data_IF_979446382526
#
_entry.id   IF_979446382526
#
_cell.length_a   1.000
_cell.length_b   1.000
_cell.length_c   1.000
_cell.angle_alpha   90.00
_cell.angle_beta   90.00
_cell.angle_gamma   90.00
#
_symmetry.space_group_name_H-M   'P 1'
#
loop_
_entity.id
_entity.type
_entity.pdbx_description
1 polymer ?
#
# COMPACT_ATOMS: atom_id res chain seq x y z
N UNK A 1 5.11 -16.43 0.99
CA UNK A 1 4.59 -15.33 0.54
C UNK A 1 5.25 -14.43 1.01
N UNK A 2 5.36 -13.74 -0.70
CA UNK A 2 6.09 -12.28 -0.87
C UNK A 2 5.36 -10.97 0.22
N UNK A 3 6.14 -9.95 0.76
CA UNK A 3 6.00 -8.90 1.51
C UNK A 3 6.47 -7.70 1.39
N UNK A 4 5.50 -6.50 1.39
CA UNK A 4 6.60 -5.28 0.83
C UNK A 4 6.56 -4.40 2.16
N UNK A 5 6.79 -3.90 2.96
CA UNK A 5 7.45 -3.61 3.89
C UNK A 5 7.83 -1.98 3.78
N UNK A 6 7.41 -1.17 4.64
CA UNK A 6 8.16 -0.26 5.14
C UNK A 6 8.19 -0.01 6.54
N UNK A 7 9.60 0.01 7.04
CA UNK A 7 9.72 -0.39 8.17
C UNK A 7 10.70 1.23 8.60
N UNK A 8 10.24 1.80 9.82
CA UNK A 8 11.10 3.20 9.82
C UNK A 8 12.10 3.00 11.03
N UNK A 9 12.97 4.05 10.98
CA UNK A 9 14.32 3.67 12.20
C UNK A 9 14.02 2.92 13.49
N UNK A 10 12.35 3.08 14.16
CA UNK A 10 11.58 2.93 14.96
C UNK A 10 10.77 1.44 14.78
N UNK A 11 11.25 0.26 15.24
CA UNK A 11 10.27 -1.05 15.10
C UNK A 11 8.93 -1.04 15.40
N UNK A 12 8.88 0.05 15.89
CA UNK A 12 6.98 0.29 16.20
C UNK A 12 6.41 0.82 15.30
N UNK A 13 6.71 0.97 14.01
CA UNK A 13 6.28 1.86 12.94
C UNK A 13 6.46 1.19 11.36
N UNK A 14 5.87 0.46 11.61
CA UNK A 14 5.64 -0.21 10.13
C UNK A 14 4.72 -0.03 9.23
N UNK A 15 4.87 -0.47 8.11
CA UNK A 15 3.39 -0.68 7.04
C UNK A 15 3.59 -2.16 5.94
N UNK A 16 3.31 -3.06 6.34
CA UNK A 16 3.49 -4.45 5.17
C UNK A 16 2.51 -4.65 4.41
N UNK A 17 2.07 -5.12 3.22
CA UNK A 17 1.57 -5.42 2.37
C UNK A 17 1.83 -6.74 1.71
N UNK A 18 1.02 -7.58 2.11
CA UNK A 18 1.44 -9.22 1.81
C UNK A 18 -0.09 -9.55 1.25
N UNK A 19 0.02 -10.76 1.06
CA UNK A 19 -0.49 -11.81 0.18
C UNK A 19 -1.31 -11.11 -0.85
N UNK A 20 -0.50 -10.49 -2.02
CA UNK A 20 -0.91 -9.90 -3.09
C UNK A 20 -1.65 -11.53 -4.09
N UNK A 21 -3.50 -11.52 -4.03
CA UNK A 21 -3.58 -12.28 -5.16
C UNK A 21 -4.17 -11.54 -6.06
N UNK A 22 -4.26 -12.10 -7.34
CA UNK A 22 -4.76 -11.29 -8.62
C UNK A 22 -5.11 -12.48 -9.53
N UNK A 23 -7.26 -11.99 -9.58
CA UNK A 23 -7.78 -13.03 -10.71
C UNK A 23 -7.55 -12.66 -12.03
N UNK A 24 -6.97 -12.95 -12.52
CA UNK A 24 -6.99 -12.24 -14.17
C UNK A 24 -8.28 -13.05 -14.87
N UNK A 25 -9.21 -13.89 -14.40
CA UNK A 25 -9.85 -14.39 -14.92
C UNK A 25 -11.42 -13.32 -14.66
N UNK A 26 -11.42 -12.69 -13.50
CA UNK A 26 -12.24 -11.95 -13.07
C UNK A 26 -11.86 -10.53 -14.15
N UNK A 27 -10.17 -9.63 -13.97
CA UNK A 27 -9.81 -9.10 -14.71
C UNK A 27 -10.21 -8.86 -15.78
N UNK A 28 -10.32 -10.14 -16.65
CA UNK A 28 -10.58 -9.88 -17.63
C UNK A 28 -12.29 -9.92 -18.23
N UNK A 29 -13.03 -10.48 -17.63
CA UNK A 29 -14.17 -10.02 -16.95
C UNK A 29 -15.51 -8.46 -16.75
N UNK A 30 -13.84 -8.08 -16.86
CA UNK A 30 -14.24 -6.34 -16.73
C UNK A 30 -14.85 -6.41 -15.11
N UNK A 31 -14.43 -7.65 -14.07
CA UNK A 31 -14.50 -7.12 -12.43
C UNK A 31 -13.71 -6.33 -12.09
N UNK A 32 -14.23 -5.52 -11.23
CA UNK A 32 -13.20 -4.69 -10.47
C UNK A 32 -12.60 -4.96 -9.34
N UNK A 33 -13.26 -6.18 -8.78
CA UNK A 33 -12.81 -6.78 -7.34
C UNK A 33 -11.75 -8.29 -7.78
N UNK A 34 -10.59 -7.66 -8.70
CA UNK A 34 -9.77 -8.62 -9.50
C UNK A 34 -8.80 -8.53 -8.34
N UNK A 35 -8.40 -8.22 -7.59
CA UNK A 35 -6.65 -7.95 -6.58
C UNK A 35 -7.79 -8.22 -5.02
N UNK A 36 -7.01 -9.26 -4.27
CA UNK A 36 -7.23 -8.90 -2.87
C UNK A 36 -6.19 -8.90 -2.16
N UNK A 37 -5.06 -8.06 -1.52
CA UNK A 37 -3.85 -7.75 -0.34
C UNK A 37 -4.49 -7.68 1.31
N UNK A 38 -3.50 -7.87 1.94
CA UNK A 38 -3.41 -7.77 3.41
C UNK A 38 -2.35 -6.64 3.44
N UNK A 39 -3.10 -5.56 4.32
CA UNK A 39 -2.46 -4.73 4.64
C UNK A 39 -2.41 -4.52 6.32
N UNK A 40 -1.14 -4.71 6.79
CA UNK A 40 -0.94 -4.95 8.20
C UNK A 40 0.07 -3.52 8.89
N UNK A 41 -0.69 -3.04 9.42
CA UNK A 41 0.19 -1.58 10.48
C UNK A 41 0.49 -1.70 11.76
N UNK A 42 1.50 -1.10 12.17
CA UNK A 42 2.35 -1.15 13.56
C UNK A 42 3.05 0.00 13.84
N UNK A 43 1.89 0.64 14.91
CA UNK A 43 2.13 1.96 14.80
C UNK A 43 1.80 2.80 16.66
N UNK A 44 3.49 2.63 17.51
CA UNK A 44 3.75 3.08 18.61
C UNK A 44 2.84 1.52 19.07
N UNK A 45 2.11 1.32 20.65
CA UNK A 45 2.08 0.10 20.99
C UNK A 45 0.12 -0.44 20.18
N UNK A 46 -0.30 0.45 19.27
CA UNK A 46 -1.04 -0.26 18.20
C UNK A 46 -0.20 -1.14 17.02
N UNK A 47 -1.58 -2.37 16.89
CA UNK A 47 -1.41 -2.76 15.42
C UNK A 47 -2.63 -3.11 15.06
N UNK A 48 -2.87 -3.29 13.80
CA UNK A 48 -4.32 -4.02 12.90
C UNK A 48 -3.77 -4.68 11.89
N UNK A 49 -4.69 -5.20 11.43
CA UNK A 49 -4.50 -5.90 9.61
C UNK A 49 -6.05 -5.64 9.65
N UNK A 50 -5.60 -5.21 7.84
CA UNK A 50 -7.23 -5.12 7.06
C UNK A 50 -6.88 -5.49 5.82
N UNK A 51 -7.96 -6.52 5.13
CA UNK A 51 -7.69 -7.12 3.88
C UNK A 51 -8.15 -5.99 3.12
N UNK A 52 -8.05 -6.26 1.76
CA UNK A 52 -8.24 -4.78 0.79
C UNK A 52 -8.77 -5.75 -0.19
N UNK A 53 -10.17 -5.38 -1.13
CA UNK A 53 -10.14 -4.85 -2.50
C UNK A 53 -9.93 -4.20 -3.17
N UNK A 54 -9.31 -4.51 -4.45
CA UNK A 54 -8.79 -3.87 -5.27
C UNK A 54 -8.91 -4.02 -6.62
N UNK A 55 -8.53 -3.67 -7.83
CA UNK A 55 -8.67 -3.27 -9.63
C UNK A 55 -7.04 -3.39 -9.05
N UNK A 56 -6.46 -4.45 -10.09
CA UNK A 56 -5.51 -4.47 -10.32
C UNK A 56 -4.74 -3.60 -11.31
N UNK A 57 -5.63 -2.86 -12.05
CA UNK A 57 -4.95 -1.60 -12.93
C UNK A 57 -4.83 -0.56 -12.38
N UNK A 58 -5.72 -0.08 -11.05
CA UNK A 58 -5.24 0.86 -9.77
C UNK A 58 -4.49 0.46 -9.30
N UNK A 59 -4.37 -0.57 -8.75
CA UNK A 59 -3.15 -1.00 -7.62
C UNK A 59 -2.07 -0.92 -8.58
N UNK A 60 -1.31 -1.20 -10.09
CA UNK A 60 -0.56 -0.46 -10.66
C UNK A 60 -0.33 0.97 -10.86
N UNK A 61 -1.37 1.65 -10.88
CA UNK A 61 -1.18 3.36 -10.59
C UNK A 61 -0.74 3.39 -9.41
N UNK A 62 -1.11 3.19 -8.26
CA UNK A 62 -0.53 3.50 -7.16
C UNK A 62 0.80 3.17 -7.03
N UNK A 63 1.15 2.00 -7.42
CA UNK A 63 2.74 1.83 -7.89
C UNK A 63 3.54 2.33 -8.48
N UNK A 64 2.80 2.72 -9.93
CA UNK A 64 4.20 3.92 -10.18
C UNK A 64 3.87 5.39 -9.51
N UNK A 65 2.97 5.59 -8.96
CA UNK A 65 2.60 7.12 -7.61
C UNK A 65 3.48 7.06 -6.50
N UNK A 66 3.56 5.75 -6.13
CA UNK A 66 4.31 5.90 -4.71
C UNK A 66 5.87 5.56 -5.41
N UNK A 67 6.05 5.25 -6.47
CA UNK A 67 7.49 5.73 -7.09
C UNK A 67 7.50 7.00 -7.31
N UNK A 68 7.14 7.92 -7.65
CA UNK A 68 6.92 9.00 -8.63
C UNK A 68 6.78 10.34 -7.16
N UNK A 69 6.47 9.88 -5.95
CA UNK A 69 6.31 10.21 -4.49
C UNK A 69 8.25 9.85 -4.43
N UNK A 70 8.70 8.70 -4.33
CA UNK A 70 9.80 8.20 -4.21
C UNK A 70 10.77 9.21 -4.69
N UNK A 71 10.25 9.67 -5.96
CA UNK A 71 11.10 10.69 -7.03
C UNK A 71 11.44 11.97 -6.86
N UNK A 72 10.21 12.52 -5.66
CA UNK A 72 9.93 14.01 -5.54
C UNK A 72 9.12 14.56 -6.65
N UNK A 73 8.22 13.67 -7.14
CA UNK A 73 7.55 14.25 -8.51
C UNK A 73 5.84 14.57 -8.35
N UNK A 74 5.94 14.12 -6.80
CA UNK A 74 4.31 13.90 -6.39
C UNK A 74 4.67 14.36 -4.82
N UNK A 75 3.79 14.79 -4.10
CA UNK A 75 3.77 15.07 -3.05
C UNK A 75 2.59 14.26 -2.01
N UNK A 76 1.91 13.57 -2.94
CA UNK A 76 0.93 12.85 -1.94
C UNK A 76 0.26 11.57 -2.93
N UNK A 77 -0.27 10.39 -2.10
CA UNK A 77 -0.35 9.34 -2.85
C UNK A 77 -1.53 8.73 -2.14
N UNK A 78 -2.22 7.98 -2.41
CA UNK A 78 -3.32 7.44 -1.53
C UNK A 78 -3.73 6.11 -1.99
N UNK A 79 -3.54 4.60 -1.22
CA UNK A 79 -4.16 3.31 -1.32
C UNK A 79 -5.53 3.34 -0.98
N UNK A 80 -6.36 3.14 -1.72
CA UNK A 80 -7.98 3.27 -0.72
C UNK A 80 -8.77 1.99 -1.62
N UNK A 81 -8.97 1.33 -0.48
CA UNK A 81 -9.92 -0.09 -0.62
C UNK A 81 -11.27 -0.23 -1.22
N UNK A 82 -11.35 -0.62 -2.00
CA UNK A 82 -12.80 -0.47 -2.90
C UNK A 82 -13.92 -1.19 -2.03
N UNK A 83 -13.56 -2.41 -0.92
CA UNK A 83 -14.56 -2.91 0.14
C UNK A 83 -15.18 -2.60 1.12
N UNK A 84 -14.51 -2.63 2.08
CA UNK A 84 -14.66 -1.90 3.22
C UNK A 84 -14.16 -0.28 3.65
N UNK A 85 -13.27 0.33 2.61
CA UNK A 85 -13.32 1.72 2.88
C UNK A 85 -11.93 2.03 3.60
N UNK A 86 -11.06 1.16 4.16
CA UNK A 86 -9.75 0.97 4.28
C UNK A 86 -9.14 2.14 3.25
N UNK A 87 -8.37 3.02 3.66
CA UNK A 87 -7.36 4.01 3.26
C UNK A 87 -6.24 4.12 4.07
N UNK A 88 -4.94 4.43 3.28
CA UNK A 88 -4.04 4.86 3.15
C UNK A 88 -2.97 6.16 2.57
N UNK A 89 -2.80 7.02 3.28
CA UNK A 89 -2.27 8.24 2.59
C UNK A 89 -0.62 8.75 2.76
N UNK A 90 -0.10 8.95 2.00
CA UNK A 90 1.05 9.28 1.94
C UNK A 90 1.71 10.57 1.67
N UNK A 91 2.10 11.38 2.81
CA UNK A 91 2.39 12.84 2.43
C UNK A 91 3.82 13.13 2.36
N UNK A 92 4.41 13.86 1.66
CA UNK A 92 5.59 13.73 1.38
C UNK A 92 6.02 15.32 1.69
N UNK A 93 6.71 15.95 2.38
CA UNK A 93 7.19 17.61 2.55
C UNK A 93 8.22 18.03 2.06
N UNK A 94 8.32 18.92 2.11
CA UNK A 94 9.50 19.77 1.22
C UNK A 94 10.93 19.79 1.65
N UNK A 95 10.93 18.66 2.82
CA UNK A 95 12.02 18.24 3.28
C UNK A 95 12.53 16.49 3.30
N UNK A 96 11.61 16.04 2.74
CA UNK A 96 12.03 14.34 2.11
C UNK A 96 11.31 13.75 3.50
N UNK A 97 10.41 14.10 4.34
CA UNK A 97 9.82 13.68 5.70
C UNK A 97 8.58 12.94 4.50
N UNK A 98 8.34 11.88 5.03
CA UNK A 98 6.90 11.65 4.82
C UNK A 98 5.85 11.10 5.62
N UNK A 99 4.58 11.53 5.80
CA UNK A 99 3.88 11.03 6.84
C UNK A 99 3.00 10.54 6.04
N UNK A 100 2.63 8.80 6.79
CA UNK A 100 2.09 8.16 6.17
C UNK A 100 0.95 7.93 7.94
N UNK A 101 -0.71 8.07 7.34
CA UNK A 101 -1.50 8.02 7.86
C UNK A 101 -3.07 7.66 7.23
N UNK A 102 -3.87 6.97 7.81
CA UNK A 102 -4.65 6.10 7.61
C UNK A 102 -5.98 5.82 7.99
N UNK A 103 -6.83 5.21 8.11
CA UNK A 103 -7.47 4.00 8.58
C UNK A 103 -7.87 2.83 7.70
N UNK A 104 -7.32 1.42 8.67
CA UNK A 104 -7.59 0.17 7.93
C UNK A 104 -8.69 -0.44 8.98
N UNK A 105 -9.20 -1.44 8.24
CA UNK A 105 -10.71 -2.02 9.11
C UNK A 105 -10.45 -3.53 9.02
N UNK A 106 -10.94 -3.48 10.22
CA UNK A 106 -10.92 -5.30 10.03
C UNK A 106 -12.37 -6.08 9.54
N UNK A 107 -12.48 -7.02 10.44
CA UNK A 107 -13.46 -7.83 9.40
C UNK A 107 -15.24 -7.41 9.37
N UNK A 108 -15.90 -7.18 8.92
CA UNK A 108 -16.76 -6.67 8.78
C UNK A 108 -17.39 -5.03 9.53
N UNK A 109 -15.77 -4.72 9.42
CA UNK A 109 -15.59 -2.95 10.26
C UNK A 109 -16.11 -3.05 11.58
N UNK A 110 -16.15 -4.34 12.13
CA UNK A 110 -16.05 -4.43 13.41
C UNK A 110 -15.17 -3.97 14.35
N UNK A 111 -13.65 -3.46 13.95
CA UNK A 111 -12.86 -3.14 14.18
C UNK A 111 -11.90 -2.24 13.17
N UNK A 112 -11.70 -0.98 13.74
CA UNK A 112 -10.66 -0.59 13.25
C UNK A 112 -9.53 0.03 14.20
N UNK A 113 -8.24 0.30 12.84
CA UNK A 113 -6.99 1.65 13.29
C UNK A 113 -6.85 2.60 12.25
N UNK A 114 -7.24 3.52 13.35
CA UNK A 114 -6.59 5.03 12.73
C UNK A 114 -5.25 5.26 13.33
N UNK A 115 -4.23 5.30 12.23
CA UNK A 115 -2.60 5.69 13.05
C UNK A 115 -2.54 6.45 11.83
N UNK A 116 -0.85 7.16 12.65
CA UNK A 116 -0.45 7.74 11.76
C UNK A 116 1.04 7.47 12.38
N UNK A 117 1.87 7.82 11.15
CA UNK A 117 3.38 7.93 11.76
C UNK A 117 4.46 8.33 10.81
N UNK A 118 5.25 8.54 10.96
CA UNK A 118 6.25 9.19 10.01
C UNK A 118 7.68 8.90 9.79
N UNK A 119 8.44 8.76 8.35
CA UNK A 119 9.10 8.21 8.34
C UNK A 119 10.01 8.84 6.95
N UNK A 120 11.35 8.88 6.30
CA UNK A 120 11.75 9.03 5.16
C UNK A 120 11.84 8.59 3.84
N UNK A 121 12.21 9.40 2.78
CA UNK A 121 12.64 8.96 1.62
C UNK A 121 13.10 7.45 1.77
N UNK A 122 14.03 7.37 2.25
CA UNK A 122 15.27 6.04 3.01
C UNK A 122 14.26 4.77 3.00
N UNK A 123 13.21 4.93 3.76
CA UNK A 123 12.38 3.88 4.00
C UNK A 123 11.52 3.09 3.08
N UNK A 124 11.17 4.34 2.33
CA UNK A 124 9.94 3.95 1.27
C UNK A 124 10.80 2.99 -0.02
N UNK A 125 12.29 3.92 -0.04
CA UNK A 125 12.99 2.83 -1.07
C UNK A 125 12.39 1.09 -1.43
N UNK A 126 13.14 0.55 -0.38
CA UNK A 126 12.54 -1.01 -0.94
C UNK A 126 11.67 -0.76 -1.13
N UNK A 127 10.57 -0.89 -0.41
CA UNK A 127 9.11 -0.91 -0.51
C UNK A 127 8.73 -0.89 -2.38
N UNK A 128 9.14 0.34 -2.33
CA UNK A 128 8.41 1.00 -3.91
C UNK A 128 9.13 0.28 -5.09
N UNK A 129 10.68 0.18 -4.35
CA UNK A 129 11.15 -0.69 -5.69
C UNK A 129 11.43 -1.89 -5.83
N UNK A 130 11.03 -2.80 -4.51
CA UNK A 130 10.06 -3.88 -4.73
C UNK A 130 8.76 -4.40 -5.33
N UNK A 131 7.93 -3.43 -5.67
CA UNK A 131 6.46 -3.35 -5.99
C UNK A 131 6.81 -2.97 -7.04
N UNK A 132 7.41 -2.30 -7.83
CA UNK A 132 7.69 -1.72 -9.19
C UNK A 132 8.58 -3.19 -9.73
N UNK A 133 9.50 -3.68 -9.47
CA UNK A 133 9.84 -4.87 -9.84
C UNK A 133 9.18 -5.87 -10.36
N UNK A 134 8.30 -6.58 -9.55
CA UNK A 134 7.05 -7.16 -9.20
C UNK A 134 5.95 -7.10 -10.46
N UNK A 135 5.83 -5.81 -10.69
CA UNK A 135 4.04 -5.82 -10.76
C UNK A 135 4.67 -4.78 -12.37
N UNK A 136 5.64 -4.30 -12.59
CA UNK A 136 5.70 -3.61 -13.84
C UNK A 136 6.62 -3.86 -14.50
N UNK A 137 7.66 -4.36 -13.85
CA UNK A 137 8.92 -4.59 -14.77
C UNK A 137 8.86 -6.42 -15.01
N UNK A 138 8.78 -6.93 -13.80
CA UNK A 138 8.88 -8.56 -14.32
C UNK A 138 6.94 -9.21 -14.94
N UNK A 139 6.33 -8.21 -14.75
CA UNK A 139 5.17 -8.86 -15.17
C UNK A 139 4.38 -8.41 -17.13
N UNK A 140 5.62 -7.74 -17.57
CA UNK A 140 5.50 -6.97 -19.04
C UNK A 140 5.23 -8.05 -19.70
N UNK A 141 4.95 -9.56 -19.42
CA UNK A 141 4.53 -10.52 -20.41
C UNK A 141 3.23 -11.46 -20.34
N UNK A 142 2.34 -9.99 -20.03
CA UNK A 142 0.37 -10.77 -19.65
C UNK A 142 -0.26 -9.79 -19.05
N UNK A 143 -0.39 -8.60 -19.01
CA UNK A 143 -1.13 -7.14 -19.03
C UNK A 143 -2.00 -7.17 -20.70
#
# INVERSE_FOLDING_TARGET
>A
MKTYSISTGNPYEQLIISNIRVSYEDFSNGNPYNTTFSVKVISGSFSGIGEFEYNIKDFIIFIKEIRELYNFKLNEVELYDTGYGSNIQFHLDKTGHITILGTIYGDSIEHSLTFKFSTDQTAIKTFSNSLYKDFITEKAHGL
#
